data_IF_565354322324
#
_entry.id   IF_565354322324
#
_cell.length_a   1.000
_cell.length_b   1.000
_cell.length_c   1.000
_cell.angle_alpha   90.00
_cell.angle_beta   90.00
_cell.angle_gamma   90.00
#
_symmetry.space_group_name_H-M   'P 1'
#
loop_
_entity.id
_entity.type
_entity.pdbx_description
1 polymer ?
#
# COMPACT_ATOMS: atom_id res chain seq x y z
N UNK A 1 -16.47 29.66 20.83
CA UNK A 1 -18.50 29.62 21.04
C UNK A 1 -18.34 27.97 21.43
N UNK A 2 -18.88 28.08 22.64
CA UNK A 2 -18.66 26.42 23.11
C UNK A 2 -19.84 25.86 22.72
N UNK A 3 -19.82 24.01 22.73
CA UNK A 3 -20.15 23.26 22.60
C UNK A 3 -21.21 22.72 23.63
N UNK A 4 -22.31 22.71 23.44
CA UNK A 4 -23.68 22.39 24.18
C UNK A 4 -24.84 21.56 23.00
N UNK A 5 -24.63 20.40 23.53
CA UNK A 5 -25.83 19.17 23.61
C UNK A 5 -27.46 19.76 22.85
N UNK A 6 -27.75 18.67 21.66
CA UNK A 6 -28.96 18.53 21.45
C UNK A 6 -29.07 16.65 21.88
N UNK A 7 -30.24 16.58 22.88
CA UNK A 7 -30.65 15.58 23.53
C UNK A 7 -31.44 14.72 22.39
N UNK A 8 -31.99 13.43 22.18
CA UNK A 8 -32.61 12.75 21.93
C UNK A 8 -34.17 12.73 22.65
N UNK A 9 -35.14 12.67 21.13
CA UNK A 9 -36.11 12.97 21.54
C UNK A 9 -36.59 11.39 20.42
N UNK A 10 -36.85 10.42 21.14
CA UNK A 10 -38.10 9.38 20.87
C UNK A 10 -39.22 9.61 21.00
N UNK A 11 -39.86 9.65 19.37
CA UNK A 11 -41.21 10.53 19.49
C UNK A 11 -42.47 8.57 19.91
N UNK A 12 -42.67 8.51 20.96
CA UNK A 12 -43.70 7.22 20.77
C UNK A 12 -44.92 7.71 20.50
N UNK A 13 -45.64 7.24 19.43
CA UNK A 13 -46.92 7.09 19.12
C UNK A 13 -47.78 6.65 20.21
N UNK A 14 -49.04 7.50 20.06
CA UNK A 14 -50.36 6.78 21.34
C UNK A 14 -51.08 6.27 20.82
N UNK A 15 -51.66 4.49 21.16
CA UNK A 15 -53.10 4.14 20.29
C UNK A 15 -52.94 2.44 19.97
N UNK A 16 -52.65 2.20 20.63
CA UNK A 16 -53.01 -0.11 20.32
C UNK A 16 -53.23 -0.11 21.82
N UNK A 17 -54.42 -0.71 21.88
CA UNK A 17 -54.75 -1.44 23.31
C UNK A 17 -54.49 -2.72 23.37
N UNK A 18 -53.52 -3.45 24.03
CA UNK A 18 -53.19 -5.08 25.06
C UNK A 18 -53.90 -5.79 24.12
N UNK A 19 -53.62 -6.47 22.88
CA UNK A 19 -53.74 -7.85 22.98
C UNK A 19 -53.79 -8.61 23.84
N UNK A 20 -54.58 -9.78 24.02
CA UNK A 20 -54.52 -10.81 24.87
C UNK A 20 -53.00 -11.87 25.10
N UNK A 21 -52.84 -12.23 26.18
CA UNK A 21 -51.50 -12.79 26.21
C UNK A 21 -51.94 -14.29 25.03
N UNK A 22 -51.60 -14.69 24.39
CA UNK A 22 -52.00 -16.19 23.60
C UNK A 22 -50.71 -16.87 23.95
N UNK A 23 -50.22 -17.11 24.83
CA UNK A 23 -49.05 -17.91 25.41
C UNK A 23 -48.65 -19.14 23.88
N UNK A 24 -47.60 -19.50 23.65
CA UNK A 24 -47.06 -20.25 22.06
C UNK A 24 -47.45 -21.74 22.77
N UNK A 25 -47.81 -22.50 21.68
CA UNK A 25 -48.57 -23.97 21.97
C UNK A 25 -46.88 -24.72 22.55
N UNK A 26 -47.24 -25.71 23.60
CA UNK A 26 -46.29 -25.95 24.13
C UNK A 26 -45.83 -27.40 23.42
N UNK A 27 -44.25 -26.85 22.98
CA UNK A 27 -43.68 -27.99 21.84
C UNK A 27 -42.47 -27.88 21.03
N UNK A 28 -42.67 -26.54 21.14
CA UNK A 28 -41.48 -25.75 19.76
C UNK A 28 -40.13 -24.99 20.41
N UNK A 29 -39.63 -26.18 21.21
CA UNK A 29 -37.64 -25.74 21.75
C UNK A 29 -37.13 -25.32 20.51
N UNK A 30 -36.84 -23.97 20.64
CA UNK A 30 -35.91 -23.11 20.22
C UNK A 30 -34.82 -23.84 19.00
N UNK A 31 -35.26 -23.29 18.00
CA UNK A 31 -33.99 -23.35 16.85
C UNK A 31 -33.22 -22.21 17.30
N UNK A 32 -32.03 -22.37 17.05
CA UNK A 32 -30.88 -21.28 16.65
C UNK A 32 -31.38 -20.27 16.50
N UNK A 33 -31.59 -18.43 17.15
CA UNK A 33 -31.98 -17.31 16.46
C UNK A 33 -31.29 -17.22 14.79
N UNK A 34 -32.05 -16.33 14.15
CA UNK A 34 -31.89 -16.59 12.79
C UNK A 34 -30.72 -15.48 12.83
N UNK A 35 -29.46 -15.60 12.12
CA UNK A 35 -28.38 -15.30 12.12
C UNK A 35 -28.96 -13.79 11.60
N UNK A 36 -28.46 -12.76 12.17
CA UNK A 36 -28.49 -11.38 12.26
C UNK A 36 -27.92 -11.12 10.35
N UNK A 37 -28.93 -11.56 9.18
CA UNK A 37 -28.61 -10.35 8.47
C UNK A 37 -28.09 -9.18 8.18
N UNK A 38 -26.46 -8.64 9.12
CA UNK A 38 -25.71 -7.44 9.03
C UNK A 38 -25.94 -6.90 7.60
N UNK A 39 -26.45 -5.52 7.02
CA UNK A 39 -25.86 -4.91 5.65
C UNK A 39 -24.47 -5.22 5.84
N UNK A 40 -24.17 -5.07 4.36
CA UNK A 40 -22.70 -4.61 4.26
C UNK A 40 -22.19 -3.53 4.40
N UNK A 41 -21.13 -3.32 4.88
CA UNK A 41 -20.32 -2.34 5.40
C UNK A 41 -19.22 -1.94 4.28
N UNK A 42 -19.48 -1.10 4.35
CA UNK A 42 -18.36 -0.67 2.50
C UNK A 42 -17.14 -0.27 3.25
N UNK A 43 -17.01 -0.19 4.49
CA UNK A 43 -15.13 0.36 5.42
C UNK A 43 -15.59 1.91 5.12
N UNK A 44 -16.52 2.51 4.83
CA UNK A 44 -16.26 4.06 4.61
C UNK A 44 -17.10 4.46 6.12
N UNK A 45 -18.01 4.07 6.63
CA UNK A 45 -18.26 4.08 7.68
C UNK A 45 -18.17 4.93 8.57
N UNK A 46 -18.45 5.82 9.32
CA UNK A 46 -17.37 6.87 10.39
C UNK A 46 -15.95 7.31 9.98
N UNK A 47 -15.49 7.28 8.17
CA UNK A 47 -14.71 7.89 7.33
C UNK A 47 -15.23 9.00 6.34
N UNK A 48 -16.49 9.14 6.49
CA UNK A 48 -16.82 9.55 5.54
C UNK A 48 -15.53 11.07 4.70
N UNK A 49 -16.03 12.14 5.81
CA UNK A 49 -14.95 13.09 5.56
C UNK A 49 -13.48 13.01 4.41
N UNK A 50 -12.77 11.52 5.63
CA UNK A 50 -11.47 11.28 4.96
C UNK A 50 -11.98 10.73 3.65
N UNK A 51 -12.59 9.91 3.33
CA UNK A 51 -12.76 9.06 2.44
C UNK A 51 -13.10 10.32 1.00
N UNK A 52 -13.84 11.45 1.06
CA UNK A 52 -13.90 12.16 -0.08
C UNK A 52 -12.99 12.93 -0.05
N UNK A 53 -12.20 13.57 1.20
CA UNK A 53 -10.84 14.06 0.47
C UNK A 53 -10.08 13.50 -0.26
N UNK A 54 -9.41 12.08 0.52
CA UNK A 54 -8.87 11.35 -0.69
C UNK A 54 -9.33 10.95 -2.18
N UNK A 55 -10.88 10.56 -2.11
CA UNK A 55 -10.93 10.44 -3.18
C UNK A 55 -11.20 11.34 -4.54
N UNK A 56 -11.16 13.17 -3.67
CA UNK A 56 -10.86 14.42 -4.25
C UNK A 56 -9.36 14.64 -4.56
N UNK A 57 -8.66 14.18 -3.69
CA UNK A 57 -7.14 13.89 -4.11
C UNK A 57 -6.63 13.04 -5.92
N UNK A 58 -7.06 12.02 -5.41
CA UNK A 58 -7.32 11.03 -6.99
C UNK A 58 -8.11 11.37 -8.23
N UNK A 59 -9.16 12.36 -7.91
CA UNK A 59 -9.74 12.68 -9.48
C UNK A 59 -9.15 13.90 -9.81
N UNK A 60 -8.73 14.54 -8.68
CA UNK A 60 -8.07 15.78 -8.90
C UNK A 60 -6.49 15.44 -10.12
N UNK A 61 -6.17 14.46 -9.37
CA UNK A 61 -4.82 14.07 -10.14
C UNK A 61 -4.50 12.91 -11.19
N UNK A 62 -6.14 12.20 -11.24
CA UNK A 62 -6.56 11.74 -12.73
C UNK A 62 -7.08 11.91 -13.97
N UNK A 63 -7.62 13.77 -13.60
CA UNK A 63 -7.99 14.42 -14.77
C UNK A 63 -7.16 15.42 -14.94
N UNK A 64 -5.88 15.34 -14.55
CA UNK A 64 -5.12 16.37 -15.59
C UNK A 64 -4.17 15.62 -16.39
N UNK A 65 -4.59 15.33 -17.33
CA UNK A 65 -4.31 14.93 -18.72
C UNK A 65 -3.14 15.60 -19.79
N UNK A 66 -3.00 16.61 -19.63
CA UNK A 66 -1.65 17.73 -20.08
C UNK A 66 -0.90 18.14 -18.87
N UNK A 67 0.19 18.36 -19.55
CA UNK A 67 0.84 17.76 -20.78
C UNK A 67 0.98 15.96 -21.08
N UNK A 68 0.55 15.53 -20.19
CA UNK A 68 0.28 14.36 -20.02
C UNK A 68 -0.41 13.25 -18.94
N UNK A 69 -0.98 12.31 -19.23
CA UNK A 69 -1.58 11.64 -18.16
C UNK A 69 -0.66 11.12 -17.33
N UNK A 70 -1.13 11.90 -16.01
CA UNK A 70 -0.34 11.61 -14.50
C UNK A 70 -1.22 10.30 -13.57
N UNK A 71 -0.32 9.70 -13.12
CA UNK A 71 -0.76 8.83 -12.35
C UNK A 71 -0.89 8.91 -10.85
N UNK A 72 -1.38 8.24 -10.05
CA UNK A 72 -1.46 8.59 -8.48
C UNK A 72 0.15 8.91 -7.61
N UNK A 73 0.75 7.96 -8.25
CA UNK A 73 2.19 8.14 -7.81
C UNK A 73 3.09 9.15 -8.36
N UNK A 74 2.83 9.70 -9.48
CA UNK A 74 3.71 10.56 -10.15
C UNK A 74 4.82 11.79 -9.03
N UNK A 75 4.11 12.56 -8.26
CA UNK A 75 4.69 13.55 -7.17
C UNK A 75 5.99 12.84 -6.81
N UNK A 76 5.57 11.28 -6.40
CA UNK A 76 6.70 11.10 -5.56
C UNK A 76 7.62 9.92 -6.62
N UNK A 77 7.13 9.35 -7.64
CA UNK A 77 7.89 8.78 -8.89
C UNK A 77 8.87 10.31 -9.29
N UNK A 78 8.63 11.11 -9.23
CA UNK A 78 9.25 12.69 -9.96
C UNK A 78 10.52 12.66 -8.69
N UNK A 79 10.29 13.16 -7.49
CA UNK A 79 10.94 13.08 -6.67
C UNK A 79 11.96 12.31 -6.48
N UNK A 80 11.90 10.77 -6.19
CA UNK A 80 12.55 9.68 -6.39
C UNK A 80 13.55 9.83 -7.92
N UNK A 81 12.97 9.97 -8.82
CA UNK A 81 13.62 10.14 -10.14
C UNK A 81 14.93 11.46 -10.11
N UNK A 82 14.05 12.58 -9.79
CA UNK A 82 15.12 13.40 -9.19
C UNK A 82 16.57 13.36 -8.06
N UNK A 83 16.30 12.60 -6.99
CA UNK A 83 17.54 12.14 -6.10
C UNK A 83 18.14 11.04 -7.11
N UNK A 84 17.56 9.97 -7.76
CA UNK A 84 18.59 9.31 -8.54
C UNK A 84 19.27 10.09 -9.77
N UNK A 85 18.85 10.96 -10.74
CA UNK A 85 19.55 11.29 -11.32
C UNK A 85 20.61 12.24 -11.12
N UNK A 86 20.17 12.94 -9.91
CA UNK A 86 21.35 13.53 -9.31
C UNK A 86 22.50 12.42 -8.66
N UNK A 87 22.12 11.22 -7.96
CA UNK A 87 23.43 10.66 -7.64
C UNK A 87 23.75 9.84 -9.19
N UNK A 88 23.39 9.64 -10.20
CA UNK A 88 23.81 9.23 -11.30
C UNK A 88 24.91 10.18 -12.16
N UNK A 89 24.31 11.59 -12.36
CA UNK A 89 25.04 12.03 -12.67
C UNK A 89 26.18 12.86 -11.64
N UNK A 90 26.36 12.65 -10.83
CA UNK A 90 27.64 12.81 -9.58
C UNK A 90 28.18 11.26 -9.90
N UNK A 91 28.13 10.27 -9.74
CA UNK A 91 28.55 8.81 -9.42
C UNK A 91 28.49 8.47 -8.35
N UNK A 92 27.52 8.92 -7.59
CA UNK A 92 27.08 8.74 -6.22
C UNK A 92 26.04 7.75 -6.09
N UNK A 93 25.61 6.86 -7.37
CA UNK A 93 24.62 5.85 -7.17
C UNK A 93 24.95 4.73 -5.73
N UNK A 94 26.26 4.69 -5.74
CA UNK A 94 26.63 3.29 -4.68
C UNK A 94 26.27 4.36 -3.41
N UNK A 95 26.80 5.50 -3.24
CA UNK A 95 26.82 5.90 -1.74
C UNK A 95 25.11 6.17 -1.47
N UNK A 96 24.60 6.65 -2.45
CA UNK A 96 23.21 6.58 -2.13
C UNK A 96 22.25 5.39 -2.01
N UNK A 97 22.37 4.55 -2.77
CA UNK A 97 21.82 2.94 -2.06
C UNK A 97 22.52 2.27 -0.70
N UNK A 98 23.94 2.53 -0.30
CA UNK A 98 24.30 2.35 0.89
C UNK A 98 23.59 3.51 2.13
N UNK A 99 23.41 4.94 1.55
CA UNK A 99 22.93 5.29 2.45
C UNK A 99 21.17 5.27 2.96
N UNK A 100 20.77 4.82 1.85
CA UNK A 100 19.12 4.20 1.72
C UNK A 100 18.77 2.62 2.63
N UNK A 101 20.04 1.86 2.24
CA UNK A 101 19.74 0.77 3.56
C UNK A 101 20.08 1.59 4.80
N UNK A 102 21.21 2.22 4.98
CA UNK A 102 21.50 2.65 6.70
C UNK A 102 20.67 3.16 6.98
N UNK A 103 19.85 3.95 6.39
CA UNK A 103 18.52 4.70 7.11
C UNK A 103 17.38 3.91 7.63
N UNK A 104 17.57 2.97 6.69
CA UNK A 104 16.06 1.78 6.58
C UNK A 104 16.89 1.01 7.97
N UNK A 105 17.98 1.07 8.62
CA UNK A 105 18.36 0.13 9.54
C UNK A 105 17.33 -0.13 10.66
N UNK A 106 16.58 0.99 11.11
CA UNK A 106 15.64 0.72 12.48
C UNK A 106 14.35 -0.41 12.26
N UNK A 107 14.04 -0.14 10.67
CA UNK A 107 12.79 -0.99 10.60
C UNK A 107 13.25 -2.12 10.20
N UNK A 108 14.49 -2.37 9.48
CA UNK A 108 15.01 -4.41 9.10
C UNK A 108 15.51 -4.85 10.29
N UNK A 109 16.03 -4.00 11.44
CA UNK A 109 16.81 -4.51 12.66
C UNK A 109 15.11 -4.85 12.81
N UNK A 110 14.47 -4.75 12.80
CA UNK A 110 12.64 -5.07 13.85
C UNK A 110 12.61 -6.16 13.28
N UNK A 111 12.29 -6.13 11.45
CA UNK A 111 12.10 -7.78 10.77
C UNK A 111 13.43 -8.54 11.20
N UNK A 112 14.54 -8.66 11.46
CA UNK A 112 15.44 -9.38 11.74
C UNK A 112 14.74 -9.82 13.16
N UNK A 113 14.72 -9.32 14.19
CA UNK A 113 14.33 -9.93 15.68
C UNK A 113 12.59 -10.67 14.85
N UNK A 114 12.02 -10.58 14.23
CA UNK A 114 11.13 -11.08 13.98
C UNK A 114 11.53 -12.36 13.07
N UNK A 115 12.25 -12.49 12.35
CA UNK A 115 12.69 -14.01 11.55
C UNK A 115 12.99 -14.91 12.70
N UNK A 116 14.29 -14.19 13.20
CA UNK A 116 15.45 -15.01 14.10
C UNK A 116 14.39 -15.87 15.24
N UNK A 117 13.14 -15.31 15.61
CA UNK A 117 12.44 -15.29 16.70
C UNK A 117 11.52 -16.70 16.52
N UNK A 118 10.54 -16.36 14.56
CA UNK A 118 10.00 -17.49 14.04
C UNK A 118 10.67 -18.51 12.81
N UNK A 119 11.97 -18.39 12.68
CA UNK A 119 12.58 -19.12 11.81
C UNK A 119 11.77 -18.34 9.94
N UNK A 120 11.11 -17.64 9.86
CA UNK A 120 10.09 -17.37 8.65
C UNK A 120 10.72 -16.43 7.93
N UNK A 121 11.53 -16.76 7.01
CA UNK A 121 11.81 -16.04 5.96
C UNK A 121 10.95 -14.83 5.08
N UNK A 122 9.38 -15.37 5.04
CA UNK A 122 8.71 -15.07 4.18
C UNK A 122 8.38 -13.27 5.49
N UNK A 123 8.73 -12.74 6.67
CA UNK A 123 8.42 -12.14 7.49
C UNK A 123 9.48 -10.46 6.24
N UNK A 124 10.56 -10.94 5.85
CA UNK A 124 11.35 -10.47 5.22
C UNK A 124 10.23 -9.60 3.50
N UNK A 125 9.53 -10.63 3.18
CA UNK A 125 9.33 -10.03 2.32
C UNK A 125 7.63 -8.96 2.55
N UNK A 126 6.83 -9.31 3.31
CA UNK A 126 6.01 -8.93 4.05
C UNK A 126 6.44 -7.48 4.89
N UNK A 127 7.20 -7.34 5.30
CA UNK A 127 8.38 -6.28 5.63
C UNK A 127 8.85 -5.08 4.79
N UNK A 128 8.82 -5.68 3.80
CA UNK A 128 9.25 -4.67 2.53
C UNK A 128 8.07 -4.79 1.66
N UNK A 129 7.48 -5.48 1.27
CA UNK A 129 6.39 -5.40 0.47
C UNK A 129 5.19 -5.14 0.82
N UNK A 130 4.27 -5.93 1.85
CA UNK A 130 2.88 -6.02 1.66
C UNK A 130 2.32 -5.05 2.95
N UNK A 131 3.10 -4.86 4.00
CA UNK A 131 2.77 -4.35 4.94
C UNK A 131 3.18 -2.70 4.80
N UNK A 132 3.96 -2.39 4.26
CA UNK A 132 4.55 -0.89 3.61
C UNK A 132 3.86 -0.07 2.80
N UNK A 133 3.27 0.98 3.46
CA UNK A 133 2.24 1.81 2.54
C UNK A 133 3.22 2.20 1.54
N UNK A 134 4.31 2.84 1.84
CA UNK A 134 5.26 3.52 0.92
C UNK A 134 5.78 2.32 -0.65
N UNK A 135 5.66 1.03 -0.51
CA UNK A 135 5.37 0.08 -1.65
C UNK A 135 4.31 0.22 -2.67
N UNK A 136 3.09 0.26 -1.90
CA UNK A 136 1.78 0.52 -2.46
C UNK A 136 1.68 1.87 -3.14
N UNK A 137 2.63 3.10 -2.69
CA UNK A 137 2.58 4.51 -3.03
C UNK A 137 3.44 4.50 -3.93
N UNK A 138 4.43 3.61 -4.32
CA UNK A 138 5.49 3.81 -5.06
C UNK A 138 4.87 2.62 -6.54
N UNK A 139 4.53 1.50 -6.54
CA UNK A 139 3.96 0.38 -7.27
C UNK A 139 2.42 0.04 -7.62
N UNK A 140 2.04 0.40 -8.49
CA UNK A 140 0.84 0.33 -8.07
C UNK A 140 -0.33 -1.22 -8.58
N UNK A 141 0.98 -1.81 -9.61
CA UNK A 141 0.42 -3.07 -9.79
C UNK A 141 1.82 -4.56 -9.40
N UNK A 142 0.80 -5.04 -8.13
CA UNK A 142 1.71 -5.95 -7.38
C UNK A 142 0.99 -7.01 -7.02
N UNK A 143 1.78 -7.96 -6.84
CA UNK A 143 1.42 -9.71 -7.11
C UNK A 143 2.33 -10.17 -5.29
N UNK A 144 1.30 -11.12 -4.82
CA UNK A 144 1.73 -11.27 -3.95
C UNK A 144 1.23 -13.19 -3.34
N UNK A 145 2.44 -14.03 -3.58
CA UNK A 145 2.23 -15.69 -3.36
C UNK A 145 3.05 -16.20 -2.58
N UNK A 146 3.46 -17.05 -2.28
CA UNK A 146 3.94 -17.62 -1.32
C UNK A 146 5.52 -17.76 -1.38
N UNK A 147 6.45 -16.94 -0.56
CA UNK A 147 7.99 -16.90 -0.61
C UNK A 147 7.91 -16.15 -1.81
N UNK A 148 7.43 -15.56 -2.62
CA UNK A 148 7.25 -14.27 -3.84
C UNK A 148 6.91 -13.08 -4.16
N UNK A 149 7.29 -11.67 -4.16
CA UNK A 149 6.25 -10.91 -4.43
C UNK A 149 6.88 -10.68 -6.00
N UNK A 150 5.89 -10.47 -6.67
CA UNK A 150 6.03 -9.42 -8.02
C UNK A 150 5.00 -8.11 -8.34
N UNK A 151 6.18 -7.31 -9.03
CA UNK A 151 5.35 -6.01 -9.98
C UNK A 151 6.11 -5.70 -10.76
N UNK A 152 5.29 -4.26 -11.27
CA UNK A 152 5.44 -3.86 -12.31
C UNK A 152 6.30 -2.25 -11.89
N UNK A 153 7.55 -2.36 -12.56
CA UNK A 153 7.97 -0.74 -12.57
C UNK A 153 7.39 0.32 -13.39
N UNK A 154 7.39 1.03 -11.52
CA UNK A 154 6.47 2.19 -11.69
C UNK A 154 7.05 3.45 -12.67
N UNK A 155 8.18 3.16 -13.35
CA UNK A 155 8.53 4.91 -13.79
C UNK A 155 8.55 5.13 -15.38
N UNK A 156 7.98 4.05 -16.16
CA UNK A 156 7.57 3.98 -17.35
C UNK A 156 6.82 5.41 -18.15
N UNK A 157 5.79 5.06 -17.36
CA UNK A 157 5.37 6.96 -17.71
C UNK A 157 5.59 8.17 -17.70
N UNK A 158 6.86 8.16 -16.20
CA UNK A 158 7.09 9.56 -16.02
C UNK A 158 8.14 9.36 -16.75
N UNK A 159 9.00 8.57 -17.23
CA UNK A 159 10.26 8.82 -17.79
C UNK A 159 10.00 8.92 -18.86
N UNK A 160 8.57 8.36 -19.31
CA UNK A 160 8.38 8.66 -21.06
C UNK A 160 7.52 9.97 -21.33
N UNK A 161 7.44 11.27 -20.63
CA UNK A 161 6.99 12.25 -19.96
C UNK A 161 8.56 13.18 -19.87
N UNK A 162 8.99 12.92 -18.96
CA UNK A 162 10.19 13.24 -18.62
C UNK A 162 11.13 13.40 -19.99
N UNK A 163 11.70 12.15 -20.53
CA UNK A 163 12.72 12.10 -21.42
C UNK A 163 12.66 13.11 -23.30
N UNK A 164 11.22 13.34 -22.89
CA UNK A 164 10.48 14.25 -24.11
C UNK A 164 10.97 15.54 -24.17
N UNK A 165 11.04 16.07 -22.54
CA UNK A 165 11.85 17.59 -22.41
C UNK A 165 13.12 17.64 -21.66
N UNK A 166 13.83 16.35 -22.09
CA UNK A 166 15.15 16.33 -21.51
C UNK A 166 15.19 16.61 -20.04
N UNK A 167 14.51 16.26 -19.17
CA UNK A 167 14.48 16.44 -17.77
C UNK A 167 15.14 15.28 -17.28
N UNK A 168 14.95 14.43 -17.64
CA UNK A 168 16.04 12.81 -16.99
C UNK A 168 16.47 11.95 -18.25
N UNK A 169 17.55 11.44 -18.21
CA UNK A 169 18.24 10.40 -18.96
C UNK A 169 18.16 8.84 -18.23
N UNK A 170 17.35 8.63 -17.78
CA UNK A 170 17.28 7.49 -16.77
C UNK A 170 16.35 6.33 -17.81
N UNK A 171 16.94 5.11 -17.51
CA UNK A 171 16.10 3.76 -17.75
C UNK A 171 15.20 3.59 -17.22
N UNK A 172 14.08 2.56 -17.28
CA UNK A 172 14.06 1.68 -16.13
C UNK A 172 15.25 0.57 -15.70
N UNK A 173 15.47 0.01 -16.75
CA UNK A 173 16.65 -1.02 -16.68
C UNK A 173 17.57 -0.37 -15.52
N UNK A 174 17.99 0.84 -15.97
CA UNK A 174 19.36 1.38 -15.21
C UNK A 174 18.91 1.29 -14.29
N UNK A 175 17.32 2.16 -13.58
CA UNK A 175 17.01 2.12 -12.28
C UNK A 175 17.04 0.61 -11.50
N UNK A 176 16.66 0.00 -12.10
CA UNK A 176 16.45 -1.29 -11.63
C UNK A 176 17.54 -1.95 -11.33
N UNK A 177 18.77 -1.88 -11.82
CA UNK A 177 20.11 -2.58 -11.71
C UNK A 177 20.78 -1.74 -11.12
N UNK A 178 20.69 -0.46 -11.10
CA UNK A 178 21.36 0.38 -10.26
C UNK A 178 21.03 0.86 -8.36
N UNK A 179 19.08 0.68 -8.54
CA UNK A 179 18.81 1.06 -7.39
C UNK A 179 18.16 0.37 -6.62
N UNK A 180 16.99 -0.65 -7.89
CA UNK A 180 15.83 -0.93 -6.98
C UNK A 180 16.15 -2.70 -6.48
N UNK A 181 17.05 -2.74 -7.45
CA UNK A 181 17.88 -4.39 -7.03
C UNK A 181 18.80 -4.39 -5.99
N UNK A 182 20.08 -3.56 -6.02
CA UNK A 182 20.78 -3.12 -5.01
C UNK A 182 19.96 -3.03 -3.71
N UNK A 183 19.52 -2.44 -3.78
CA UNK A 183 18.18 -1.86 -2.33
C UNK A 183 17.98 -2.73 -1.32
N UNK A 184 16.98 -3.56 -2.27
CA UNK A 184 16.41 -4.76 -2.01
C UNK A 184 17.18 -5.94 -1.64
N UNK A 185 18.36 -6.18 -1.85
CA UNK A 185 19.18 -6.98 -1.48
C UNK A 185 19.79 -6.38 -0.26
N UNK A 186 20.21 -5.45 0.26
CA UNK A 186 20.77 -4.52 0.70
C UNK A 186 19.80 -4.68 2.23
N UNK A 187 18.80 -4.79 2.16
CA UNK A 187 17.47 -4.84 2.62
C UNK A 187 17.79 -6.25 3.31
N UNK A 188 17.26 -7.48 2.81
CA UNK A 188 17.69 -8.78 2.87
C UNK A 188 18.69 -9.24 3.57
N UNK A 189 19.80 -8.44 3.45
CA UNK A 189 21.34 -9.08 3.98
C UNK A 189 20.91 -8.39 5.23
N UNK A 190 20.50 -7.00 5.79
CA UNK A 190 19.94 -6.55 7.01
C UNK A 190 19.21 -6.86 7.81
N UNK A 191 18.65 -8.06 7.43
CA UNK A 191 17.16 -8.85 7.79
C UNK A 191 17.96 -9.98 8.11
N UNK A 192 18.85 -10.40 7.47
CA UNK A 192 19.63 -11.40 7.53
C UNK A 192 18.63 -13.29 6.90
N UNK A 193 18.16 -12.77 5.41
CA UNK A 193 17.55 -13.97 4.68
C UNK A 193 18.34 -13.98 3.38
N UNK A 194 18.46 -14.98 2.92
CA UNK A 194 18.70 -14.82 1.44
C UNK A 194 17.24 -14.49 0.56
N UNK A 195 17.82 -13.70 -0.13
CA UNK A 195 16.36 -12.90 -1.13
C UNK A 195 17.28 -13.16 -2.57
N UNK A 196 16.90 -13.45 -3.54
CA UNK A 196 16.86 -13.35 -4.99
C UNK A 196 16.10 -12.14 -5.32
N UNK A 197 16.63 -11.09 -6.48
CA UNK A 197 15.55 -9.93 -7.29
C UNK A 197 15.74 -10.79 -8.23
N UNK A 198 14.90 -10.40 -9.46
CA UNK A 198 15.28 -10.59 -10.90
C UNK A 198 15.74 -9.51 -11.79
N UNK A 199 16.74 -9.80 -12.62
CA UNK A 199 16.94 -8.86 -13.84
C UNK A 199 16.08 -7.72 -13.90
N UNK A 200 15.98 -7.35 -14.79
CA UNK A 200 15.43 -6.38 -15.12
C UNK A 200 14.69 -7.02 -16.59
N UNK A 201 13.13 -7.23 -16.75
CA UNK A 201 12.86 -7.88 -17.35
C UNK A 201 12.32 -6.78 -18.63
N UNK A 202 11.96 -6.80 -20.13
CA UNK A 202 11.21 -6.02 -21.24
C UNK A 202 10.12 -5.74 -20.84
N UNK A 203 9.30 -6.80 -19.77
CA UNK A 203 8.24 -6.25 -19.79
C UNK A 203 7.81 -5.82 -18.63
N UNK A 204 8.96 -5.26 -17.77
CA UNK A 204 9.20 -4.61 -16.68
C UNK A 204 8.19 -5.15 -15.39
N UNK A 205 8.21 -6.28 -15.51
CA UNK A 205 7.87 -6.90 -14.34
C UNK A 205 8.93 -8.05 -14.11
N UNK A 206 9.05 -7.25 -12.29
CA UNK A 206 9.98 -7.68 -11.46
C UNK A 206 9.52 -9.00 -10.59
N UNK A 207 10.79 -9.57 -9.95
CA UNK A 207 9.93 -10.63 -8.37
C UNK A 207 11.44 -10.23 -7.82
N UNK A 208 10.87 -10.78 -6.52
CA UNK A 208 11.77 -10.90 -5.19
C UNK A 208 10.86 -11.94 -4.53
N UNK A 209 12.03 -13.09 -4.27
CA UNK A 209 12.16 -14.75 -3.65
C UNK A 209 12.95 -14.56 -2.55
N UNK A 210 12.43 -15.60 -1.44
CA UNK A 210 12.95 -16.12 -0.48
C UNK A 210 12.78 -17.45 -0.68
N UNK A 211 14.10 -18.21 0.34
CA UNK A 211 14.19 -19.45 0.48
C UNK A 211 13.80 -19.78 1.70
#
# INVERSE_FOLDING_TARGET
>A
MSVQALRKETATLPGARPAAAGGPPPGVAGGPPPQAWTGVETGVEGREEEFGKSMAVVLKTLKNTKPYAHEINDALIKARLQAMQFAKDHGLMEEYVAHDIRTMKPLTNIMKGLVEKSGQAEIALIGIFDRTACHYQLCLETESGPGMRRWRSPFARVLAATHRIGQFDLTEEWIHENWTRPRLLGYAEAIGVEMRVSHWQPDGWLTAEVD
#
